data_IF_412869340985
#
_entry.id   IF_412869340985
#
_cell.length_a   1.000
_cell.length_b   1.000
_cell.length_c   1.000
_cell.angle_alpha   90.00
_cell.angle_beta   90.00
_cell.angle_gamma   90.00
#
_symmetry.space_group_name_H-M   'P 1'
#
loop_
_entity.id
_entity.type
_entity.pdbx_description
1 polymer ?
#
# COMPACT_ATOMS: atom_id res chain seq x y z
N UNK A 1 3.05 -8.77 67.42
CA UNK A 1 3.93 -8.21 66.50
C UNK A 1 3.49 -7.56 65.14
N UNK A 2 3.81 -6.50 65.05
CA UNK A 2 2.86 -5.48 63.72
C UNK A 2 3.47 -5.30 62.85
N UNK A 3 3.54 -5.85 61.72
CA UNK A 3 4.74 -5.10 60.36
C UNK A 3 4.05 -3.51 60.00
N UNK A 4 4.74 -2.65 60.56
CA UNK A 4 4.43 -1.27 59.37
C UNK A 4 4.85 -1.32 58.33
N UNK A 5 4.01 -1.20 57.16
CA UNK A 5 4.46 -0.84 55.91
C UNK A 5 4.68 0.65 55.72
N UNK A 6 5.86 0.80 55.30
CA UNK A 6 5.89 2.43 53.99
C UNK A 6 5.57 2.49 53.51
N UNK A 7 5.22 3.39 53.01
CA UNK A 7 4.56 4.31 51.40
C UNK A 7 6.08 3.98 50.78
N UNK A 8 5.92 3.56 49.70
CA UNK A 8 6.61 3.73 48.87
C UNK A 8 6.44 5.23 47.81
N UNK A 9 7.21 5.94 48.07
CA UNK A 9 7.03 7.24 47.12
C UNK A 9 8.02 7.23 45.88
N UNK A 10 7.01 7.27 44.89
CA UNK A 10 7.61 8.19 43.84
C UNK A 10 8.35 7.60 42.66
N UNK A 11 7.97 7.43 41.77
CA UNK A 11 8.82 7.46 40.07
C UNK A 11 7.65 6.90 39.15
N UNK A 12 6.68 7.66 38.12
CA UNK A 12 6.65 7.01 36.99
C UNK A 12 7.90 6.56 36.20
N UNK A 13 6.69 4.97 35.47
CA UNK A 13 7.58 4.62 34.66
C UNK A 13 8.63 5.71 33.70
N UNK A 14 9.21 5.25 33.09
CA UNK A 14 10.56 6.35 32.77
C UNK A 14 10.22 5.99 31.06
N UNK A 15 9.93 6.77 30.18
CA UNK A 15 9.50 5.63 29.24
C UNK A 15 10.31 4.57 28.35
N UNK A 16 9.71 3.73 27.99
CA UNK A 16 10.54 3.08 27.51
C UNK A 16 11.08 3.61 25.94
N UNK A 17 12.14 4.24 25.79
CA UNK A 17 12.77 4.67 24.84
C UNK A 17 12.57 3.09 23.67
N UNK A 18 11.56 3.69 22.51
CA UNK A 18 10.71 2.77 21.40
C UNK A 18 12.40 2.73 20.52
N UNK A 19 12.71 1.02 20.76
CA UNK A 19 13.92 0.80 20.05
C UNK A 19 14.42 1.91 18.88
N UNK A 20 15.56 2.27 18.65
CA UNK A 20 16.17 3.55 17.35
C UNK A 20 15.81 2.62 16.21
N UNK A 21 15.23 2.80 15.34
CA UNK A 21 15.20 1.96 13.81
C UNK A 21 17.04 1.44 13.82
N UNK A 22 17.06 0.39 13.92
CA UNK A 22 18.16 -0.65 13.53
C UNK A 22 18.54 -0.59 11.65
N UNK A 23 19.14 0.99 11.95
CA UNK A 23 19.65 1.31 10.35
C UNK A 23 21.40 0.47 10.37
N UNK A 24 21.86 -0.55 10.03
CA UNK A 24 23.13 -0.70 9.66
C UNK A 24 23.86 -0.35 10.22
N UNK A 25 24.81 0.51 11.27
CA UNK A 25 25.73 1.12 11.53
C UNK A 25 26.93 0.40 11.27
N UNK A 26 27.40 0.34 10.03
CA UNK A 26 28.69 -0.25 9.44
C UNK A 26 29.10 1.07 8.94
N UNK A 27 30.50 1.23 8.87
CA UNK A 27 31.47 2.12 8.09
C UNK A 27 31.63 1.47 6.43
N UNK A 28 30.63 0.77 5.92
CA UNK A 28 30.57 0.63 4.34
C UNK A 28 29.97 0.97 3.91
N UNK A 29 30.69 1.61 2.58
CA UNK A 29 30.09 3.04 1.88
C UNK A 29 29.52 2.59 0.98
N UNK A 30 28.76 1.10 0.64
CA UNK A 30 28.12 0.87 -0.48
C UNK A 30 26.84 0.18 0.45
N UNK A 31 26.50 0.24 1.51
CA UNK A 31 25.48 -0.33 2.30
C UNK A 31 24.63 1.12 1.71
N UNK A 32 25.04 2.52 2.09
CA UNK A 32 24.86 3.55 2.20
C UNK A 32 23.94 4.01 1.11
N UNK A 33 24.25 3.16 0.01
CA UNK A 33 23.64 2.94 -1.89
C UNK A 33 22.71 2.44 -1.89
N UNK A 34 22.47 1.46 -0.74
CA UNK A 34 20.94 0.57 -0.83
C UNK A 34 20.25 1.35 -0.25
N UNK A 35 19.06 1.92 -0.72
CA UNK A 35 17.72 2.19 -0.49
C UNK A 35 16.93 1.08 0.13
N UNK A 36 17.56 0.66 1.71
CA UNK A 36 16.25 -0.20 2.47
C UNK A 36 15.67 1.13 2.89
N UNK A 37 14.34 0.19 2.86
CA UNK A 37 13.19 0.32 3.72
C UNK A 37 12.50 -0.59 4.42
N UNK A 38 12.01 -0.27 5.71
CA UNK A 38 11.26 -1.35 6.67
C UNK A 38 9.67 -1.07 6.22
N UNK A 39 8.80 -2.25 6.11
CA UNK A 39 7.75 -2.05 5.96
C UNK A 39 6.93 -1.54 7.41
N UNK A 40 6.20 -0.71 7.34
CA UNK A 40 5.46 -0.36 8.66
C UNK A 40 3.98 -0.49 8.56
N UNK A 41 3.82 -0.15 7.31
CA UNK A 41 2.14 -1.22 7.42
C UNK A 41 1.87 -1.16 5.91
N UNK A 42 1.08 -1.54 5.47
CA UNK A 42 0.55 -2.60 4.28
C UNK A 42 -1.20 -2.73 4.24
N UNK A 43 -1.66 -2.22 3.03
CA UNK A 43 -2.96 -2.57 3.23
C UNK A 43 -3.67 -1.88 1.85
N UNK A 44 -4.95 -2.46 1.43
CA UNK A 44 -5.96 -1.99 0.31
C UNK A 44 -6.38 -0.35 0.38
N UNK A 45 -5.52 0.31 -0.52
CA UNK A 45 -6.16 1.80 -0.46
C UNK A 45 -7.31 1.95 -1.98
N UNK A 46 -8.05 2.66 -2.12
CA UNK A 46 -8.96 3.29 -2.83
C UNK A 46 -9.77 4.70 -2.44
N UNK A 47 -9.59 5.17 -3.47
CA UNK A 47 -10.15 6.64 -3.55
C UNK A 47 -11.71 6.70 -3.06
N UNK A 48 -11.80 7.64 -2.18
CA UNK A 48 -13.42 7.84 -1.82
C UNK A 48 -14.50 8.55 -3.54
N UNK A 49 -13.54 9.34 -3.98
CA UNK A 49 -14.30 9.43 -5.53
C UNK A 49 -13.97 8.73 -6.44
N UNK A 50 -14.93 8.68 -7.12
CA UNK A 50 -15.08 7.87 -8.33
C UNK A 50 -14.56 8.30 -9.50
N UNK A 51 -14.16 7.60 -10.45
CA UNK A 51 -13.89 8.11 -11.66
C UNK A 51 -14.52 7.27 -12.61
N UNK A 52 -14.83 8.12 -14.02
CA UNK A 52 -15.69 7.79 -14.93
C UNK A 52 -15.13 6.76 -15.98
N UNK A 53 -15.49 5.64 -16.18
CA UNK A 53 -14.75 4.49 -16.95
C UNK A 53 -14.69 5.14 -18.31
N UNK A 54 -12.93 5.28 -18.86
CA UNK A 54 -12.83 5.78 -19.93
C UNK A 54 -13.78 5.20 -21.65
N UNK A 55 -14.31 4.01 -21.00
CA UNK A 55 -14.81 3.51 -22.35
C UNK A 55 -16.69 3.39 -22.24
N UNK A 56 -17.31 3.39 -21.16
CA UNK A 56 -18.83 3.62 -21.01
C UNK A 56 -19.39 4.70 -19.73
N UNK A 57 -18.10 5.77 -19.36
CA UNK A 57 -18.95 6.54 -18.83
C UNK A 57 -18.97 6.13 -17.23
N UNK A 58 -19.22 4.22 -16.49
CA UNK A 58 -19.90 4.37 -15.54
C UNK A 58 -18.36 4.45 -14.50
N UNK A 59 -18.95 4.89 -13.43
CA UNK A 59 -18.22 5.44 -12.03
C UNK A 59 -17.62 4.20 -11.36
N UNK A 60 -16.19 4.11 -11.66
CA UNK A 60 -15.29 3.33 -11.11
C UNK A 60 -14.42 3.97 -10.03
N UNK A 61 -14.13 2.85 -8.85
CA UNK A 61 -12.95 3.55 -8.10
C UNK A 61 -11.94 3.16 -8.37
N UNK A 62 -10.90 3.80 -8.21
CA UNK A 62 -9.52 4.00 -8.13
C UNK A 62 -8.77 3.08 -7.31
N UNK A 63 -7.97 1.84 -7.35
CA UNK A 63 -7.81 1.23 -5.72
C UNK A 63 -5.96 0.96 -6.33
N UNK A 64 -4.98 0.22 -5.20
CA UNK A 64 -4.43 -0.14 -5.34
C UNK A 64 -3.62 -0.55 -3.92
N UNK A 65 -2.12 -1.42 -3.87
CA UNK A 65 -1.38 -1.97 -2.78
C UNK A 65 -0.90 -0.76 -1.95
N UNK A 66 -1.69 -0.12 -0.45
CA UNK A 66 -0.89 0.63 -0.12
C UNK A 66 0.59 0.27 1.03
N UNK A 67 1.45 1.03 0.76
CA UNK A 67 2.81 0.87 1.85
C UNK A 67 3.36 1.88 2.75
N UNK A 68 3.12 2.15 3.35
CA UNK A 68 3.90 2.89 4.87
C UNK A 68 5.34 2.10 4.77
N UNK A 69 6.41 2.92 4.00
CA UNK A 69 7.63 2.61 4.05
C UNK A 69 8.62 3.37 5.05
N UNK A 70 9.31 2.59 6.15
CA UNK A 70 10.13 3.72 7.15
C UNK A 70 11.35 3.68 6.18
N UNK A 71 11.74 4.58 5.74
CA UNK A 71 12.97 5.10 5.23
C UNK A 71 14.15 5.87 6.43
N UNK A 72 15.34 6.15 5.46
CA UNK A 72 15.83 6.93 6.78
C UNK A 72 15.71 8.84 6.94
N UNK A 73 14.83 9.01 6.07
CA UNK A 73 14.50 10.50 6.05
C UNK A 73 12.81 10.33 6.27
N UNK A 74 12.57 9.22 6.86
CA UNK A 74 11.15 8.98 7.72
C UNK A 74 9.99 8.28 7.09
N UNK A 75 9.23 8.48 7.29
CA UNK A 75 8.20 7.62 6.77
C UNK A 75 7.21 7.97 5.33
N UNK A 76 7.06 7.35 4.85
CA UNK A 76 6.46 7.25 3.30
C UNK A 76 5.88 6.58 3.12
N UNK A 77 4.36 7.18 2.75
CA UNK A 77 3.43 6.61 2.44
C UNK A 77 2.99 6.58 0.51
N UNK A 78 3.17 5.31 0.05
CA UNK A 78 3.33 4.60 -1.29
C UNK A 78 2.01 4.42 -1.43
N UNK A 79 1.57 4.80 -2.78
CA UNK A 79 0.73 3.48 -3.72
C UNK A 79 1.09 2.63 -4.71
N UNK A 80 1.23 1.75 -5.09
CA UNK A 80 1.71 0.68 -6.02
C UNK A 80 0.32 0.23 -6.76
N UNK A 81 0.62 0.18 -7.94
CA UNK A 81 -0.44 -0.69 -8.75
C UNK A 81 -0.47 -2.13 -8.64
N UNK A 82 -1.41 -2.67 -8.72
CA UNK A 82 -1.70 -3.90 -8.91
C UNK A 82 -0.89 -4.88 -9.73
N UNK A 83 -0.13 -4.38 -11.24
CA UNK A 83 0.54 -4.75 -11.85
C UNK A 83 2.03 -4.79 -11.38
N UNK A 84 2.00 -3.60 -10.72
CA UNK A 84 3.54 -3.59 -10.12
C UNK A 84 3.57 -4.76 -9.03
N UNK A 85 2.90 -4.89 -8.10
CA UNK A 85 2.58 -5.26 -7.03
C UNK A 85 2.47 -7.06 -7.22
N UNK A 86 1.89 -7.37 -8.51
CA UNK A 86 1.36 -8.67 -9.06
C UNK A 86 3.23 -9.52 -9.39
N UNK A 87 3.71 -8.29 -10.35
CA UNK A 87 4.76 -8.72 -11.06
C UNK A 87 5.95 -8.82 -9.64
N UNK A 88 6.13 -8.78 -8.83
CA UNK A 88 7.06 -8.39 -7.74
C UNK A 88 6.47 -10.08 -7.34
N UNK A 89 5.71 -10.23 -7.31
CA UNK A 89 5.50 -11.76 -6.70
C UNK A 89 4.94 -11.70 -5.53
N UNK A 90 4.82 -11.22 -5.20
CA UNK A 90 4.28 -11.15 -3.34
C UNK A 90 2.53 -11.09 -3.13
N UNK A 91 1.43 -11.10 -4.28
CA UNK A 91 0.18 -11.67 -4.22
C UNK A 91 -0.03 -12.80 -4.27
N UNK A 92 -0.50 -13.74 -3.13
CA UNK A 92 -1.07 -15.15 -3.32
C UNK A 92 -2.20 -15.39 -4.15
N UNK A 93 -2.13 -16.62 -4.89
CA UNK A 93 -3.10 -16.81 -5.50
C UNK A 93 -4.80 -17.05 -5.05
N UNK A 94 -5.15 -17.20 -3.77
CA UNK A 94 -6.16 -16.76 -2.96
C UNK A 94 -6.84 -15.32 -3.00
N UNK A 95 -5.66 -14.62 -2.66
CA UNK A 95 -5.93 -13.23 -2.95
C UNK A 95 -6.34 -12.60 -4.01
N UNK A 96 -5.81 -13.23 -5.09
CA UNK A 96 -5.79 -12.52 -6.08
C UNK A 96 -8.06 -12.97 -6.75
N UNK A 97 -8.20 -13.74 -6.15
CA UNK A 97 -9.27 -14.12 -6.45
C UNK A 97 -10.12 -13.33 -5.44
N UNK A 98 -9.78 -13.21 -4.04
CA UNK A 98 -10.74 -12.08 -3.44
C UNK A 98 -10.38 -10.29 -4.30
N UNK A 99 -9.33 -9.64 -4.54
CA UNK A 99 -9.60 -8.86 -5.83
C UNK A 99 -10.40 -8.60 -6.93
N UNK A 100 -9.97 -9.90 -7.25
CA UNK A 100 -11.44 -9.92 -8.61
C UNK A 100 -12.63 -10.03 -8.34
N UNK A 101 -13.09 -10.98 -7.64
CA UNK A 101 -14.75 -11.06 -7.07
C UNK A 101 -14.96 -9.48 -6.43
N UNK A 102 -14.17 -8.95 -5.27
CA UNK A 102 -14.39 -8.39 -4.04
C UNK A 102 -14.46 -6.54 -4.78
N UNK A 103 -13.26 -6.66 -5.39
CA UNK A 103 -12.55 -5.53 -6.11
C UNK A 103 -12.47 -4.85 -7.59
N UNK A 104 -13.04 -5.98 -8.66
CA UNK A 104 -12.91 -6.05 -9.82
C UNK A 104 -10.94 -5.64 -10.07
N UNK A 105 -10.53 -6.22 -9.49
CA UNK A 105 -8.71 -6.32 -10.07
C UNK A 105 -8.23 -8.13 -10.41
N UNK A 106 -8.33 -7.83 -11.49
CA UNK A 106 -7.81 -9.17 -12.54
C UNK A 106 -7.28 -8.80 -13.71
N UNK A 107 -6.42 -10.19 -14.09
CA UNK A 107 -5.73 -9.89 -15.32
C UNK A 107 -6.39 -9.87 -16.53
N UNK A 108 -6.39 -8.39 -17.20
CA UNK A 108 -6.94 -8.44 -18.59
C UNK A 108 -5.67 -7.54 -19.41
N UNK A 109 -6.20 -8.15 -20.35
CA UNK A 109 -5.15 -7.39 -21.40
C UNK A 109 -5.20 -6.24 -22.22
N UNK A 110 -4.20 -5.55 -22.26
CA UNK A 110 -3.80 -3.85 -22.95
C UNK A 110 -3.41 -4.16 -23.99
N UNK A 111 -4.18 -3.49 -24.70
CA UNK A 111 -4.31 -3.35 -26.62
C UNK A 111 -3.36 -2.60 -26.53
N UNK A 112 -2.81 -0.99 -25.54
CA UNK A 112 -1.83 -0.36 -25.48
C UNK A 112 -0.80 -1.11 -25.51
N UNK A 113 -0.21 -1.85 -24.50
CA UNK A 113 0.63 -2.49 -23.31
C UNK A 113 1.11 -3.59 -24.23
N UNK A 114 -0.16 -3.91 -24.83
CA UNK A 114 0.42 -5.90 -25.85
C UNK A 114 0.91 -6.80 -24.91
N UNK A 115 0.43 -6.80 -23.49
CA UNK A 115 0.22 -7.95 -22.58
C UNK A 115 -1.04 -7.76 -21.94
N UNK A 116 -1.26 -8.82 -21.13
CA UNK A 116 -2.89 -8.79 -20.16
C UNK A 116 -1.49 -8.56 -18.87
N UNK A 117 -1.93 -8.16 -17.58
CA UNK A 117 -1.63 -7.92 -16.62
C UNK A 117 -3.02 -7.27 -15.64
N UNK A 118 -2.49 -7.66 -13.97
CA UNK A 118 -3.46 -7.71 -12.95
C UNK A 118 -4.09 -6.04 -12.73
N UNK A 119 -4.94 -5.78 -13.20
CA UNK A 119 -5.28 -3.76 -12.78
C UNK A 119 -7.28 -4.55 -12.37
N UNK A 120 -7.60 -3.07 -12.59
CA UNK A 120 -9.21 -2.34 -12.27
C UNK A 120 -9.58 -2.88 -13.55
N UNK A 121 -11.00 -3.03 -13.48
CA UNK A 121 -11.66 -3.52 -14.26
C UNK A 121 -13.42 -2.73 -14.21
N UNK A 122 -13.78 -2.00 -15.16
CA UNK A 122 -14.88 -1.25 -15.32
C UNK A 122 -16.48 -1.89 -14.61
N UNK A 123 -16.93 -2.37 -13.77
CA UNK A 123 -18.08 -3.11 -12.93
C UNK A 123 -19.15 -3.13 -14.07
N UNK A 124 -19.18 -2.63 -14.89
CA UNK A 124 -20.49 -2.38 -15.77
C UNK A 124 -20.06 -3.32 -17.48
N UNK A 125 -18.90 -2.41 -17.76
CA UNK A 125 -18.58 -2.98 -19.30
C UNK A 125 -17.14 -3.88 -19.31
N UNK A 126 -16.67 -4.27 -18.05
CA UNK A 126 -15.52 -5.19 -18.08
C UNK A 126 -14.15 -4.32 -18.45
N UNK A 127 -14.16 -3.20 -18.90
CA UNK A 127 -12.84 -2.76 -19.38
C UNK A 127 -11.82 -2.50 -18.64
N UNK A 128 -11.21 -2.68 -18.50
CA UNK A 128 -9.61 -2.01 -18.01
C UNK A 128 -9.16 -1.05 -17.84
N UNK A 129 -9.18 -0.29 -16.82
CA UNK A 129 -8.93 0.85 -16.38
C UNK A 129 -7.08 0.78 -15.80
N UNK A 130 -6.45 0.85 -16.94
CA UNK A 130 -5.22 0.58 -16.74
C UNK A 130 -4.36 1.49 -16.33
N UNK A 131 -3.36 1.12 -15.71
CA UNK A 131 -2.36 1.64 -14.75
C UNK A 131 -2.05 3.10 -15.30
N UNK A 132 -1.89 3.63 -16.81
CA UNK A 132 -1.39 4.98 -17.29
C UNK A 132 -2.15 6.12 -16.82
N UNK A 133 -3.70 5.50 -16.62
CA UNK A 133 -5.56 6.52 -16.39
C UNK A 133 -5.06 6.76 -15.12
N UNK A 134 -4.52 5.43 -14.29
CA UNK A 134 -4.42 5.61 -12.49
C UNK A 134 -3.93 6.45 -11.95
N UNK A 135 -2.30 6.12 -12.49
CA UNK A 135 -1.39 6.19 -11.63
C UNK A 135 -0.92 8.13 -12.80
N UNK A 136 -0.69 7.58 -13.98
CA UNK A 136 -0.31 9.03 -14.89
C UNK A 136 -1.62 10.16 -14.92
N UNK A 137 -2.37 10.05 -14.81
CA UNK A 137 -3.62 10.69 -15.28
C UNK A 137 -3.87 10.72 -16.80
N UNK A 138 -3.86 9.88 -17.24
CA UNK A 138 -3.54 9.93 -19.06
C UNK A 138 -5.20 10.65 -19.89
N UNK A 139 -4.79 11.53 -20.38
CA UNK A 139 -5.54 12.15 -20.85
C UNK A 139 -6.67 12.92 -19.58
N UNK A 140 -6.77 13.33 -18.47
CA UNK A 140 -7.02 13.47 -17.65
C UNK A 140 -8.55 12.32 -17.50
N UNK A 141 -8.30 11.30 -17.27
CA UNK A 141 -9.18 9.93 -17.45
C UNK A 141 -8.86 9.26 -16.33
N UNK A 142 -8.04 9.78 -15.11
CA UNK A 142 -7.92 9.20 -13.93
C UNK A 142 -8.11 9.94 -12.15
N UNK A 143 -6.86 10.46 -11.89
CA UNK A 143 -6.32 11.45 -11.36
C UNK A 143 -6.81 11.73 -9.55
N UNK A 144 -7.40 9.98 -9.28
CA UNK A 144 -7.52 10.00 -7.57
C UNK A 144 -6.11 9.99 -7.11
N UNK A 145 -4.70 9.47 -7.71
CA UNK A 145 -3.89 9.15 -6.89
C UNK A 145 -2.59 10.24 -7.96
N UNK A 146 -3.40 10.53 -8.66
CA UNK A 146 -2.02 11.31 -9.57
C UNK A 146 -2.43 12.52 -10.26
N UNK A 147 -3.60 13.36 -9.89
CA UNK A 147 -3.86 14.32 -10.03
C UNK A 147 -3.56 15.19 -8.89
N UNK A 148 -2.70 16.25 -8.82
CA UNK A 148 -1.96 17.28 -7.93
C UNK A 148 -2.69 18.08 -7.29
N UNK A 149 -4.47 18.01 -7.89
CA UNK A 149 -5.73 19.26 -7.45
C UNK A 149 -6.56 18.40 -6.82
N UNK A 150 -6.21 17.14 -7.07
CA UNK A 150 -7.59 16.21 -6.64
C UNK A 150 -7.06 15.98 -5.10
N UNK A 151 -7.88 16.50 -3.95
CA UNK A 151 -7.62 16.60 -2.34
C UNK A 151 -8.52 15.39 -2.23
N UNK A 152 -9.15 14.64 -2.86
CA UNK A 152 -10.20 13.94 -2.08
C UNK A 152 -9.42 12.82 -1.46
N UNK A 153 -10.51 12.64 0.07
CA UNK A 153 -9.67 11.60 1.00
C UNK A 153 -9.83 10.22 0.36
N UNK A 154 -8.38 9.23 0.28
CA UNK A 154 -8.04 8.00 0.00
C UNK A 154 -8.38 7.23 1.80
N UNK A 155 -9.29 5.78 1.43
CA UNK A 155 -9.32 5.36 2.67
C UNK A 155 -8.39 3.86 2.10
N UNK A 156 -7.55 3.62 3.45
CA UNK A 156 -7.00 2.58 3.52
C UNK A 156 -7.00 1.22 4.28
N UNK A 157 -7.56 0.07 3.84
CA UNK A 157 -8.04 -1.14 4.79
C UNK A 157 -6.62 -1.73 4.84
N UNK A 158 -6.18 -1.97 6.33
CA UNK A 158 -5.36 -2.73 6.64
C UNK A 158 -5.11 -4.46 6.15
N UNK A 159 -4.05 -4.60 5.73
CA UNK A 159 -3.64 -5.84 5.29
C UNK A 159 -2.75 -6.16 6.86
N UNK A 160 -2.34 -7.90 7.05
CA UNK A 160 -1.47 -8.24 7.51
C UNK A 160 -0.09 -7.95 6.90
N UNK A 161 0.91 -7.59 8.25
CA UNK A 161 2.23 -7.15 7.23
C UNK A 161 3.01 -8.86 6.43
N UNK A 162 3.61 -8.75 5.81
CA UNK A 162 4.30 -10.01 4.77
C UNK A 162 5.89 -10.36 5.02
N UNK A 163 6.58 -9.21 5.32
CA UNK A 163 7.80 -9.36 5.99
C UNK A 163 7.65 -10.10 7.43
N UNK A 164 9.21 -10.04 7.80
CA UNK A 164 9.64 -9.43 9.07
C UNK A 164 10.01 -7.90 8.97
N UNK A 165 10.29 -7.49 10.11
CA UNK A 165 10.29 -6.38 10.43
C UNK A 165 11.54 -5.84 10.04
N UNK A 166 12.54 -5.88 9.52
CA UNK A 166 13.62 -5.87 8.68
C UNK A 166 13.94 -4.67 7.49
N UNK A 167 14.51 -3.96 7.57
CA UNK A 167 14.86 -3.33 6.76
C UNK A 167 15.22 -3.84 5.16
N UNK A 168 14.70 -3.91 4.45
CA UNK A 168 15.19 -4.71 2.54
C UNK A 168 14.87 -4.00 1.27
N UNK A 169 15.08 -4.24 -0.13
CA UNK A 169 14.74 -3.44 -0.71
C UNK A 169 13.48 -4.02 -1.39
N UNK A 170 12.89 -2.40 -1.69
CA UNK A 170 11.54 -2.65 -2.52
C UNK A 170 11.03 -1.70 -3.16
N UNK A 171 12.72 -2.41 -4.56
CA UNK A 171 12.62 -1.46 -6.12
C UNK A 171 11.08 -1.40 -6.92
N UNK A 172 10.01 -2.60 -6.52
CA UNK A 172 8.70 -2.61 -7.07
C UNK A 172 8.40 -1.69 -6.42
N UNK A 173 8.30 -1.05 -5.39
CA UNK A 173 7.13 -0.07 -4.43
C UNK A 173 7.87 1.60 -5.23
N UNK A 174 8.64 1.54 -6.08
CA UNK A 174 9.55 2.84 -6.20
C UNK A 174 9.21 2.40 -7.75
N UNK A 175 9.03 2.21 -8.86
CA UNK A 175 8.67 1.74 -9.97
C UNK A 175 7.88 2.30 -10.60
N UNK A 176 7.37 2.53 -12.03
CA UNK A 176 6.65 3.26 -12.95
C UNK A 176 5.20 3.81 -12.47
N UNK A 177 4.58 3.04 -11.58
CA UNK A 177 3.17 3.11 -11.46
C UNK A 177 2.99 3.30 -9.95
N UNK A 178 3.96 3.57 -9.64
CA UNK A 178 3.85 3.85 -8.09
C UNK A 178 3.96 5.36 -7.60
N UNK A 179 3.40 5.68 -6.51
CA UNK A 179 3.15 6.98 -6.54
C UNK A 179 3.43 7.34 -4.75
N UNK A 180 3.55 8.79 -4.62
CA UNK A 180 3.87 9.01 -3.08
C UNK A 180 2.36 9.63 -2.87
N UNK A 181 1.12 9.32 -1.19
CA UNK A 181 0.57 9.71 -1.19
C UNK A 181 0.67 10.90 0.24
N UNK A 182 -0.28 11.65 -0.08
CA UNK A 182 0.23 12.89 0.98
C UNK A 182 -1.12 12.57 2.57
N UNK A 183 -0.12 11.97 3.46
CA UNK A 183 -0.51 11.17 4.60
C UNK A 183 -1.93 12.19 4.71
N UNK A 184 -2.48 13.36 4.82
CA UNK A 184 -3.41 13.83 5.23
C UNK A 184 -4.55 13.58 4.50
N UNK A 185 -4.70 12.82 3.58
CA UNK A 185 -5.51 12.37 2.56
C UNK A 185 -5.71 10.86 2.77
N UNK A 186 -4.98 10.63 3.87
CA UNK A 186 -5.30 8.56 4.27
C UNK A 186 -6.20 8.45 5.66
N UNK A 187 -7.46 8.16 5.55
CA UNK A 187 -7.88 7.77 6.50
C UNK A 187 -7.90 5.83 6.65
N UNK A 188 -7.49 5.37 7.68
CA UNK A 188 -7.52 4.01 8.04
C UNK A 188 -8.84 3.59 8.55
N UNK A 189 -9.54 2.56 7.54
CA UNK A 189 -10.73 1.78 7.91
C UNK A 189 -10.89 0.92 8.53
N UNK A 190 -10.95 -0.04 8.67
CA UNK A 190 -11.50 -1.29 9.25
C UNK A 190 -10.64 -2.19 8.50
N UNK A 191 -9.52 -2.96 9.24
CA UNK A 191 -8.98 -4.33 8.40
C UNK A 191 -9.99 -4.86 7.39
N UNK A 192 -9.40 -5.37 6.57
CA UNK A 192 -10.04 -6.41 5.44
C UNK A 192 -10.18 -8.04 6.21
N UNK A 193 -11.57 -8.46 6.21
CA UNK A 193 -11.82 -9.92 6.07
C UNK A 193 -11.57 -10.39 5.44
N UNK A 194 -10.13 -11.15 5.41
CA UNK A 194 -9.88 -11.99 4.24
C UNK A 194 -10.43 -13.91 4.60
N UNK A 195 -11.17 -14.09 3.70
CA UNK A 195 -11.79 -15.73 4.34
C UNK A 195 -11.05 -16.88 3.83
N UNK A 196 -10.90 -17.69 4.15
CA UNK A 196 -10.42 -18.84 3.91
C UNK A 196 -9.06 -19.33 3.47
N UNK A 197 -8.63 -18.91 4.62
CA UNK A 197 -6.43 -18.88 4.07
C UNK A 197 -6.39 -18.25 3.21
N UNK A 198 -7.28 -17.12 2.56
CA UNK A 198 -6.41 -16.33 1.62
C UNK A 198 -5.37 -15.08 2.12
N UNK A 199 -4.28 -15.59 2.74
CA UNK A 199 -3.49 -14.63 3.20
C UNK A 199 -2.86 -14.05 1.77
N UNK A 200 -2.78 -12.92 2.22
CA UNK A 200 -2.53 -11.52 0.86
C UNK A 200 -0.76 -12.17 0.11
N UNK A 201 -0.47 -12.60 0.83
CA UNK A 201 1.10 -12.62 0.65
C UNK A 201 1.43 -14.23 0.06
N UNK A 202 2.07 -13.97 -1.07
CA UNK A 202 3.12 -15.79 -1.02
C UNK A 202 3.90 -16.23 -0.40
N UNK A 203 3.65 -17.74 -0.02
CA UNK A 203 5.51 -17.78 0.44
C UNK A 203 6.32 -17.79 0.01
#
# INVERSE_FOLDING_TARGET
MSIEMRPLSGTRPLYVDEPEPFWPAGDDPDLYKLELWRLHKVGLVQGLRSVPCWKCGYLVIQSGLFLELEGRDGYHCRVVSWSDAHNAGILSQPFLRTLSDCWRVRPTYSKSAGYAYLGITCPKCGSLQGDNFVYDNYQGRGGVFSDPEDKSPLEVLPLPVFTDDWPQRFHWAFDSFSLDLEPWRIRFGKPVAIWGNAWPWSE
#
